data_IF_862432621312
#
_entry.id   IF_862432621312
#
_cell.length_a   1.000
_cell.length_b   1.000
_cell.length_c   1.000
_cell.angle_alpha   90.00
_cell.angle_beta   90.00
_cell.angle_gamma   90.00
#
_symmetry.space_group_name_H-M   'P 1'
#
loop_
_entity.id
_entity.type
_entity.pdbx_description
1 polymer ?
#
# COMPACT_ATOMS: atom_id res chain seq x y z
N UNK A 1 -9.90 3.07 -0.76
CA UNK A 1 -11.23 2.65 -1.72
C UNK A 1 -12.97 3.36 -1.03
N UNK A 2 -13.08 3.53 -0.29
CA UNK A 2 -13.70 3.93 0.19
C UNK A 2 -14.34 5.27 0.40
N UNK A 3 -13.10 6.46 0.46
CA UNK A 3 -12.73 7.77 0.15
C UNK A 3 -13.55 8.15 -1.33
N UNK A 4 -12.58 7.31 -1.66
CA UNK A 4 -13.05 7.40 -3.69
C UNK A 4 -14.63 7.14 -3.87
N UNK A 5 -15.48 6.51 -3.40
CA UNK A 5 -16.45 6.25 -3.65
C UNK A 5 -17.34 7.14 -2.88
N UNK A 6 -16.58 7.72 -2.09
CA UNK A 6 -17.32 9.24 -0.96
C UNK A 6 -17.59 10.21 -2.26
N UNK A 7 -16.33 10.86 -2.81
CA UNK A 7 -16.60 11.46 -4.03
C UNK A 7 -16.66 10.66 -5.56
N UNK A 8 -17.98 10.00 -5.71
CA UNK A 8 -18.81 9.51 -6.71
C UNK A 8 -17.35 9.08 -7.88
N UNK A 9 -16.54 8.11 -7.16
CA UNK A 9 -15.37 8.14 -8.16
C UNK A 9 -14.66 9.02 -9.33
N UNK A 10 -15.30 10.41 -8.80
CA UNK A 10 -14.73 11.27 -10.06
C UNK A 10 -13.28 11.43 -10.08
N UNK A 11 -12.26 10.85 -9.68
CA UNK A 11 -11.15 10.46 -9.36
C UNK A 11 -10.59 9.46 -9.68
N UNK A 12 -9.69 9.36 -10.43
CA UNK A 12 -8.67 7.52 -10.77
C UNK A 12 -7.67 7.73 -9.28
N UNK A 13 -7.03 6.85 -9.51
CA UNK A 13 -5.79 6.27 -8.40
C UNK A 13 -4.57 7.12 -8.43
N UNK A 14 -4.39 7.34 -9.71
CA UNK A 14 -3.55 8.28 -10.19
C UNK A 14 -3.45 9.52 -10.03
N UNK A 15 -4.67 9.92 -10.05
CA UNK A 15 -5.15 11.46 -9.99
C UNK A 15 -5.22 11.69 -8.10
N UNK A 16 -5.63 10.85 -7.38
CA UNK A 16 -5.33 10.99 -5.72
C UNK A 16 -4.05 10.70 -5.61
N UNK A 17 -3.59 9.95 -5.90
CA UNK A 17 -1.83 10.06 -5.74
C UNK A 17 -1.40 11.37 -6.15
N UNK A 18 -1.23 11.87 -7.18
CA UNK A 18 -1.17 13.21 -7.60
C UNK A 18 -1.27 14.21 -6.65
N UNK A 19 -2.76 14.54 -6.29
CA UNK A 19 -3.34 15.20 -5.22
C UNK A 19 -2.76 15.34 -3.70
N UNK A 20 -2.01 13.69 -3.16
CA UNK A 20 -1.31 13.60 -1.91
C UNK A 20 -0.21 14.26 -2.16
N UNK A 21 0.45 13.95 -3.74
CA UNK A 21 1.93 14.24 -3.54
C UNK A 21 2.09 15.84 -3.44
N UNK A 22 1.19 16.41 -3.71
CA UNK A 22 0.72 18.43 -3.99
C UNK A 22 0.71 18.85 -2.46
N UNK A 23 -0.44 17.91 -1.68
CA UNK A 23 -0.42 17.93 0.28
C UNK A 23 0.85 17.30 0.48
N UNK A 24 1.83 16.79 0.36
CA UNK A 24 3.02 15.65 1.05
C UNK A 24 3.24 16.04 2.62
N UNK A 25 3.03 18.18 2.48
CA UNK A 25 3.65 18.90 3.77
C UNK A 25 2.44 18.60 4.88
N UNK A 26 1.37 17.92 4.62
CA UNK A 26 0.04 18.12 5.67
C UNK A 26 0.39 16.97 6.72
N UNK A 27 0.39 17.48 7.94
CA UNK A 27 0.99 16.92 9.23
C UNK A 27 0.10 15.79 9.83
N UNK A 28 -0.66 15.67 9.67
CA UNK A 28 -2.10 14.99 10.33
C UNK A 28 -1.77 13.27 10.53
N UNK A 29 -1.78 12.80 11.42
CA UNK A 29 -1.55 11.25 10.82
C UNK A 29 -2.95 10.75 11.68
N UNK A 30 -3.06 9.47 11.36
CA UNK A 30 -4.08 8.15 12.02
C UNK A 30 -3.28 7.30 12.66
N UNK A 31 -3.90 6.31 13.45
CA UNK A 31 -3.81 5.32 13.91
C UNK A 31 -4.74 4.53 12.75
N UNK A 32 -3.58 3.84 11.53
CA UNK A 32 -4.49 3.16 10.66
C UNK A 32 -5.03 1.62 11.56
N UNK A 33 -4.92 1.12 12.57
CA UNK A 33 -5.41 -0.20 12.95
C UNK A 33 -6.45 0.32 14.29
N UNK A 34 -6.83 2.12 13.99
CA UNK A 34 -7.59 1.94 15.23
C UNK A 34 -9.22 1.53 14.33
N UNK A 35 -10.14 0.87 15.55
CA UNK A 35 -11.52 0.60 15.19
C UNK A 35 -12.27 1.19 14.71
N UNK A 36 -12.48 2.88 14.92
CA UNK A 36 -13.00 3.71 13.98
C UNK A 36 -12.62 3.28 12.71
N UNK A 37 -11.52 2.69 11.86
CA UNK A 37 -11.19 2.70 10.54
C UNK A 37 -12.20 1.52 10.38
N UNK A 38 -12.35 0.44 10.73
CA UNK A 38 -12.84 -1.10 10.39
C UNK A 38 -14.17 -0.87 9.61
N UNK A 39 -15.08 -0.63 9.46
CA UNK A 39 -16.23 -0.18 9.04
C UNK A 39 -17.08 0.69 9.22
N UNK A 40 -16.75 2.42 9.27
CA UNK A 40 -17.34 3.51 9.18
C UNK A 40 -18.17 3.62 7.99
N UNK A 41 -19.84 4.39 8.33
CA UNK A 41 -20.29 5.03 7.67
C UNK A 41 -19.87 5.90 6.56
N UNK A 42 -19.27 6.45 6.24
CA UNK A 42 -18.09 7.62 5.78
C UNK A 42 -16.57 8.06 6.25
N UNK A 43 -15.71 7.41 6.02
CA UNK A 43 -14.06 7.27 6.27
C UNK A 43 -13.84 8.92 5.84
N UNK A 44 -14.14 9.26 5.27
CA UNK A 44 -13.60 11.26 5.21
C UNK A 44 -13.62 11.46 6.38
N UNK A 45 -15.06 11.35 6.94
CA UNK A 45 -15.44 11.90 8.51
C UNK A 45 -14.97 11.57 9.26
N UNK A 46 -14.61 10.38 9.26
CA UNK A 46 -14.09 9.56 10.38
C UNK A 46 -12.78 9.55 10.77
N UNK A 47 -11.79 10.01 9.24
CA UNK A 47 -10.29 10.08 9.78
C UNK A 47 -10.65 12.32 9.89
N UNK A 48 -11.56 12.88 9.55
CA UNK A 48 -11.68 14.28 10.43
C UNK A 48 -11.76 14.24 11.62
N UNK A 49 -12.70 13.53 11.70
CA UNK A 49 -13.36 13.15 13.35
C UNK A 49 -12.17 13.01 14.10
N UNK A 50 -11.79 11.87 13.78
CA UNK A 50 -10.17 11.29 14.55
C UNK A 50 -9.25 12.65 14.31
N UNK A 51 -9.11 13.35 13.40
CA UNK A 51 -8.03 14.03 13.88
C UNK A 51 -8.17 15.91 14.52
N UNK A 52 -9.95 15.76 14.69
CA UNK A 52 -10.56 16.89 15.65
C UNK A 52 -10.15 16.41 17.25
N UNK A 53 -10.44 15.08 17.06
CA UNK A 53 -10.55 14.37 18.46
C UNK A 53 -8.89 14.17 19.48
N UNK A 54 -8.05 13.94 18.84
CA UNK A 54 -6.82 14.14 18.56
C UNK A 54 -5.90 15.74 18.26
N UNK A 55 -6.69 16.90 17.92
CA UNK A 55 -5.77 17.64 18.51
C UNK A 55 -4.97 18.42 17.00
N UNK A 56 -5.69 17.52 16.01
CA UNK A 56 -4.54 17.43 14.74
C UNK A 56 -5.04 18.36 13.80
N UNK A 57 -4.46 19.30 13.22
CA UNK A 57 -5.27 19.57 11.61
C UNK A 57 -6.04 18.90 10.92
N UNK A 58 -7.01 19.54 10.80
CA UNK A 58 -7.96 18.64 9.87
C UNK A 58 -8.18 18.80 8.44
N UNK A 59 -8.30 17.64 7.98
CA UNK A 59 -7.87 17.62 6.21
C UNK A 59 -9.17 18.06 5.86
N UNK A 60 -9.22 19.14 4.98
CA UNK A 60 -10.03 19.70 3.92
C UNK A 60 -10.49 19.21 2.53
N UNK A 61 -9.59 18.83 2.18
CA UNK A 61 -9.23 18.41 0.48
C UNK A 61 -9.41 16.82 0.61
N UNK A 62 -9.42 16.69 -0.61
CA UNK A 62 -9.29 15.07 -1.25
C UNK A 62 -7.64 14.82 -1.08
N UNK A 63 -6.81 15.96 -1.38
CA UNK A 63 -5.34 15.62 -1.47
C UNK A 63 -4.60 15.79 -0.41
N UNK A 64 -5.19 16.48 0.59
CA UNK A 64 -4.99 16.69 2.20
C UNK A 64 -5.61 15.33 3.17
N UNK A 65 -6.85 14.39 2.77
CA UNK A 65 -7.33 13.56 3.55
C UNK A 65 -6.30 12.15 2.40
N UNK A 66 -6.27 12.11 1.22
CA UNK A 66 -4.85 11.23 1.34
C UNK A 66 -4.06 11.07 1.51
N UNK A 67 -3.19 12.01 1.92
CA UNK A 67 -1.46 12.01 2.43
C UNK A 67 -2.02 11.52 3.92
N UNK A 68 -2.98 12.49 4.52
CA UNK A 68 -3.30 11.67 5.83
C UNK A 68 -3.13 9.87 5.65
N UNK A 69 -3.96 9.32 4.88
CA UNK A 69 -4.32 8.12 4.85
C UNK A 69 -3.13 7.41 3.91
N UNK A 70 -2.10 7.70 3.44
CA UNK A 70 -1.18 7.11 2.41
C UNK A 70 -0.22 7.21 3.89
N UNK A 71 -0.05 8.26 4.19
CA UNK A 71 1.12 8.12 5.31
C UNK A 71 0.81 7.38 6.56
N UNK A 72 0.15 7.70 6.89
CA UNK A 72 -0.07 6.56 8.18
C UNK A 72 -0.26 5.33 7.64
N UNK A 73 -0.77 4.65 6.50
CA UNK A 73 -0.55 3.75 6.16
C UNK A 73 1.08 2.83 6.05
N UNK A 74 1.55 3.92 5.54
CA UNK A 74 3.13 3.72 5.61
C UNK A 74 3.88 3.76 6.53
N UNK A 75 3.52 4.70 7.84
CA UNK A 75 3.79 4.36 9.12
C UNK A 75 3.57 2.66 9.74
N UNK A 76 2.53 2.46 9.10
CA UNK A 76 1.94 1.56 10.25
C UNK A 76 2.35 0.08 9.26
N UNK A 77 2.90 0.18 8.15
CA UNK A 77 3.85 -1.14 7.47
C UNK A 77 5.03 -0.89 7.87
N UNK A 78 5.95 -0.13 8.06
CA UNK A 78 7.20 0.12 8.74
C UNK A 78 7.04 -0.25 10.54
N UNK A 79 6.12 0.00 10.82
CA UNK A 79 5.76 -0.76 12.09
C UNK A 79 5.90 -2.00 12.66
N UNK A 80 5.00 -2.60 11.58
CA UNK A 80 4.82 -3.51 11.36
C UNK A 80 5.94 -4.51 10.84
N UNK A 81 6.50 -3.86 10.06
CA UNK A 81 8.03 -5.13 9.26
C UNK A 81 9.10 -4.89 10.15
N UNK A 82 9.49 -3.78 11.11
CA UNK A 82 9.98 -3.67 12.54
C UNK A 82 9.62 -5.08 13.34
N UNK A 83 7.96 -5.03 13.81
CA UNK A 83 7.76 -5.81 15.06
C UNK A 83 7.85 -7.86 14.02
N UNK A 84 7.76 -7.92 13.28
CA UNK A 84 7.95 -9.20 12.60
C UNK A 84 9.19 -9.47 12.74
N UNK A 85 10.50 -8.43 11.97
CA UNK A 85 11.84 -8.50 12.42
C UNK A 85 12.22 -8.80 13.74
N UNK A 86 11.15 -8.50 14.68
CA UNK A 86 11.92 -8.53 16.55
C UNK A 86 11.10 -10.12 16.50
N UNK A 87 9.78 -10.29 15.90
CA UNK A 87 8.93 -11.85 16.16
C UNK A 87 10.21 -12.70 15.59
N UNK A 88 11.05 -12.79 14.27
CA UNK A 88 11.27 -13.70 13.54
C UNK A 88 12.29 -13.73 13.90
N UNK A 89 13.55 -12.88 14.67
CA UNK A 89 14.92 -13.00 14.83
C UNK A 89 15.79 -12.52 13.38
N UNK A 90 14.95 -12.21 12.45
CA UNK A 90 15.49 -11.91 10.95
C UNK A 90 15.42 -10.41 10.56
N UNK A 91 16.44 -10.17 9.41
CA UNK A 91 16.04 -9.38 8.48
C UNK A 91 16.01 -9.08 7.34
N UNK A 92 14.94 -8.12 6.98
CA UNK A 92 14.20 -8.27 5.41
C UNK A 92 14.58 -7.16 4.88
N UNK A 93 14.99 -7.03 3.72
CA UNK A 93 15.80 -6.28 2.60
C UNK A 93 14.75 -5.82 1.77
N UNK A 94 13.72 -6.53 1.56
CA UNK A 94 12.46 -6.07 0.79
C UNK A 94 10.58 -6.58 1.17
N UNK A 95 10.18 -5.81 0.49
CA UNK A 95 8.80 -5.81 0.96
C UNK A 95 7.92 -6.32 -0.38
N UNK A 96 7.27 -7.40 -0.31
CA UNK A 96 6.70 -7.36 -1.73
C UNK A 96 5.38 -7.14 -1.91
N UNK A 97 4.78 -6.04 -2.55
CA UNK A 97 3.15 -5.53 -2.73
C UNK A 97 2.45 -6.16 -3.80
N UNK A 98 1.37 -7.01 -4.12
CA UNK A 98 1.05 -7.98 -4.93
C UNK A 98 -0.83 -7.50 -5.05
N UNK A 99 -1.18 -7.72 -5.50
CA UNK A 99 -2.98 -7.35 -6.08
C UNK A 99 -2.89 -5.94 -6.48
N UNK A 100 -4.33 -5.36 -6.22
CA UNK A 100 -4.56 -4.03 -6.72
C UNK A 100 -3.80 -2.87 -5.85
N UNK A 101 -3.41 -3.29 -4.48
CA UNK A 101 -2.20 -2.34 -3.81
C UNK A 101 -1.03 -2.10 -4.76
N UNK A 102 -0.58 -2.87 -5.15
CA UNK A 102 0.74 -2.65 -6.39
C UNK A 102 0.67 -1.59 -7.35
N UNK A 103 -0.49 -1.17 -7.76
CA UNK A 103 -0.90 -0.01 -8.32
C UNK A 103 -0.79 1.68 -7.80
N UNK A 104 -0.55 1.50 -6.18
CA UNK A 104 -0.57 2.76 -5.44
C UNK A 104 0.77 3.55 -5.46
N UNK A 105 1.49 4.00 -6.74
CA UNK A 105 2.46 4.39 -6.71
C UNK A 105 3.10 5.13 -5.31
N UNK A 106 2.46 6.23 -5.28
CA UNK A 106 2.89 7.37 -4.26
C UNK A 106 2.81 6.35 -2.84
N UNK A 107 1.76 5.45 -2.55
CA UNK A 107 2.12 4.95 -1.31
C UNK A 107 3.24 3.98 -1.05
N UNK A 108 3.75 3.29 -2.62
CA UNK A 108 4.38 2.18 -2.38
C UNK A 108 5.99 3.22 -2.34
N UNK A 109 5.88 4.11 -2.63
CA UNK A 109 6.78 5.36 -2.23
C UNK A 109 7.50 5.75 -1.03
N UNK A 110 6.26 6.03 -0.53
CA UNK A 110 5.87 6.03 1.33
C UNK A 110 6.34 5.02 2.14
N UNK A 111 6.35 4.26 1.72
CA UNK A 111 6.06 2.78 2.13
C UNK A 111 8.00 2.43 2.14
N UNK A 112 8.31 2.62 1.36
CA UNK A 112 10.09 2.57 0.63
C UNK A 112 11.00 3.67 1.94
N UNK A 113 10.45 4.75 1.28
CA UNK A 113 10.93 5.74 2.33
C UNK A 113 10.56 5.46 3.95
N UNK A 114 9.57 4.88 4.44
CA UNK A 114 9.29 5.05 5.59
C UNK A 114 10.13 3.42 6.54
N UNK A 115 10.18 2.24 5.47
CA UNK A 115 10.65 0.71 5.57
C UNK A 115 12.35 0.96 5.94
N UNK A 116 12.38 1.82 4.92
CA UNK A 116 14.12 1.87 4.42
C UNK A 116 14.29 0.00 3.73
N UNK A 117 13.47 -0.30 3.16
CA UNK A 117 13.32 -1.64 2.25
C UNK A 117 12.45 -1.62 0.83
N UNK A 118 13.41 -2.08 0.20
CA UNK A 118 13.15 -2.36 -1.56
C UNK A 118 11.54 -2.68 -1.43
N UNK A 119 10.66 -1.81 -2.01
CA UNK A 119 9.32 -2.38 -2.27
C UNK A 119 9.68 -2.84 -3.87
N UNK A 120 8.99 -3.88 -4.14
CA UNK A 120 8.40 -5.06 -5.14
C UNK A 120 7.05 -4.83 -5.52
N UNK A 121 6.71 -4.10 -6.21
CA UNK A 121 4.81 -3.78 -6.39
C UNK A 121 4.85 -4.82 -7.78
N UNK A 122 3.79 -5.43 -7.56
CA UNK A 122 3.36 -5.89 -8.60
C UNK A 122 3.45 -7.78 -8.57
N UNK A 123 3.34 -8.71 -9.09
CA UNK A 123 2.44 -8.34 -9.99
C UNK A 123 0.60 -7.88 -9.93
N UNK A 124 -0.36 -7.34 -10.38
CA UNK A 124 -1.32 -7.05 -10.00
C UNK A 124 -2.70 -8.27 -9.81
N UNK A 125 -2.42 -9.21 -10.45
CA UNK A 125 -3.35 -10.21 -10.84
C UNK A 125 -2.73 -11.52 -9.55
N UNK A 126 -1.74 -11.81 -9.59
CA UNK A 126 -0.92 -12.82 -8.22
C UNK A 126 -1.75 -13.63 -7.74
N UNK A 127 -2.61 -13.47 -7.68
CA UNK A 127 -3.48 -14.96 -7.09
C UNK A 127 -3.66 -15.95 -8.79
N UNK A 128 -4.07 -15.34 -9.95
CA UNK A 128 -4.10 -16.35 -10.95
C UNK A 128 -2.97 -16.34 -11.37
N UNK A 129 -1.77 -15.76 -11.48
CA UNK A 129 -0.56 -16.24 -11.75
C UNK A 129 -0.06 -16.74 -10.87
N UNK A 130 -0.27 -17.14 -9.59
CA UNK A 130 0.29 -17.94 -8.30
C UNK A 130 -0.40 -19.85 -8.79
N UNK A 131 -1.57 -19.51 -9.56
CA UNK A 131 -2.29 -20.36 -9.46
C UNK A 131 -2.01 -21.24 -10.97
N UNK A 132 -1.95 -20.39 -11.94
CA UNK A 132 -1.10 -20.69 -13.10
C UNK A 132 0.13 -21.31 -12.96
N UNK A 133 1.26 -20.35 -12.09
CA UNK A 133 2.51 -21.04 -11.82
C UNK A 133 2.88 -22.29 -11.40
N UNK A 134 1.73 -22.53 -10.34
CA UNK A 134 1.68 -24.13 -9.74
C UNK A 134 1.42 -25.19 -10.39
N UNK A 135 0.47 -24.95 -11.63
CA UNK A 135 0.50 -25.63 -12.48
C UNK A 135 1.24 -26.21 -13.76
N UNK A 136 2.16 -24.88 -14.08
CA UNK A 136 3.40 -25.06 -15.26
C UNK A 136 4.20 -25.69 -13.94
N UNK A 137 4.77 -25.52 -13.09
CA UNK A 137 5.68 -26.63 -11.92
C UNK A 137 5.18 -28.29 -12.42
N UNK A 138 4.05 -27.83 -11.77
CA UNK A 138 3.83 -29.37 -12.18
C UNK A 138 3.98 -30.03 -13.49
N UNK A 139 3.51 -29.22 -14.84
CA UNK A 139 3.43 -29.90 -15.75
C UNK A 139 4.68 -29.83 -16.37
N UNK A 140 6.44 -29.59 -15.36
CA UNK A 140 7.49 -29.53 -15.88
C UNK A 140 7.72 -28.14 -16.37
N UNK A 141 7.35 -27.57 -16.89
CA UNK A 141 7.26 -26.24 -17.56
C UNK A 141 8.43 -25.67 -17.43
N UNK A 142 8.21 -25.32 -15.97
CA UNK A 142 9.80 -24.76 -14.88
C UNK A 142 10.24 -25.79 -14.20
N UNK A 143 11.45 -25.93 -14.04
CA UNK A 143 12.38 -26.50 -13.74
C UNK A 143 12.47 -26.20 -11.59
N UNK A 144 11.79 -24.86 -11.47
CA UNK A 144 12.27 -24.84 -10.29
C UNK A 144 11.13 -23.16 -9.67
N UNK A 145 10.92 -23.13 -8.27
CA UNK A 145 9.91 -22.04 -8.41
C UNK A 145 10.95 -20.73 -8.38
N UNK A 146 12.33 -20.57 -8.14
CA UNK A 146 12.83 -19.25 -8.13
C UNK A 146 13.11 -19.40 -9.97
N UNK A 147 13.42 -20.09 -11.11
CA UNK A 147 12.55 -19.84 -12.32
C UNK A 147 11.63 -19.33 -12.79
N UNK A 148 10.56 -19.54 -12.17
CA UNK A 148 9.28 -19.18 -12.56
C UNK A 148 9.14 -18.04 -11.82
N UNK A 149 9.22 -17.21 -10.68
CA UNK A 149 9.58 -16.22 -10.02
C UNK A 149 10.66 -14.99 -10.80
N UNK A 150 11.45 -15.45 -11.19
CA UNK A 150 12.20 -14.60 -12.43
C UNK A 150 11.61 -14.08 -13.69
N UNK A 151 11.02 -15.22 -13.99
CA UNK A 151 9.86 -14.94 -15.38
C UNK A 151 8.68 -14.13 -15.06
N UNK A 152 7.95 -14.65 -13.82
CA UNK A 152 6.95 -13.36 -13.05
C UNK A 152 7.46 -12.50 -13.34
N UNK A 153 8.63 -12.04 -12.58
CA UNK A 153 8.90 -10.77 -12.50
C UNK A 153 9.27 -10.09 -13.63
N UNK A 154 9.74 -10.62 -14.97
CA UNK A 154 10.30 -10.06 -15.97
C UNK A 154 8.61 -9.78 -16.56
N UNK A 155 8.19 -10.52 -16.87
CA UNK A 155 6.88 -10.87 -18.05
C UNK A 155 6.24 -9.53 -17.32
N UNK A 156 5.73 -9.33 -16.10
CA UNK A 156 4.59 -8.74 -15.38
C UNK A 156 4.72 -7.30 -14.82
N UNK A 157 6.06 -6.76 -15.28
CA UNK A 157 6.24 -5.39 -15.24
C UNK A 157 6.33 -5.10 -13.55
N UNK A 158 7.22 -5.67 -12.83
CA UNK A 158 6.99 -5.52 -11.39
C UNK A 158 8.10 -4.36 -11.29
N UNK A 159 7.23 -2.83 -10.32
CA UNK A 159 7.95 -2.03 -9.85
C UNK A 159 8.83 -2.29 -8.97
N UNK A 160 9.97 -1.76 -9.01
CA UNK A 160 10.98 -1.59 -7.33
C UNK A 160 10.98 -0.10 -7.09
N UNK A 161 10.74 -0.20 -6.09
CA UNK A 161 10.82 1.63 -4.90
C UNK A 161 11.83 1.28 -3.85
N UNK A 162 12.37 2.47 -3.78
CA UNK A 162 13.79 2.31 -3.13
C UNK A 162 13.78 3.85 -2.17
#
# INVERSE_FOLDING_TARGET
QSVRHEFDDAYSFAQICEMAEEAKDFPSRVNANDECFLSPENMTKEVQDYCRRTGQKVPETLGELATVIYTSLAECYAKTAKELEEMTGRTYSRIHIVGGGSNAGYLNELTAKATKKEIHAGPGEATAIGNITAQMLKAEEFKTIEEARTIIHESFGVKVYK
#
